data_IF_027814787377
#
_entry.id   IF_027814787377
#
_cell.length_a   1.000
_cell.length_b   1.000
_cell.length_c   1.000
_cell.angle_alpha   90.00
_cell.angle_beta   90.00
_cell.angle_gamma   90.00
#
_symmetry.space_group_name_H-M   'P 1'
#
loop_
_entity.id
_entity.type
_entity.pdbx_description
1 polymer ?
#
# COMPACT_ATOMS: atom_id res chain seq x y z
N UNK A 1 4.33 40.47 6.03
CA UNK A 1 5.28 39.18 6.94
C UNK A 1 5.12 37.78 5.71
N UNK A 2 4.08 37.70 4.82
CA UNK A 2 3.69 36.75 3.84
C UNK A 2 4.71 35.74 2.88
N UNK A 3 5.47 36.79 2.66
CA UNK A 3 6.83 36.69 1.60
C UNK A 3 7.80 35.61 1.79
N UNK A 4 8.21 35.48 2.76
CA UNK A 4 8.76 34.23 3.42
C UNK A 4 8.20 32.35 3.76
N UNK A 5 6.91 32.20 3.49
CA UNK A 5 6.37 31.12 3.80
C UNK A 5 6.38 30.67 2.02
N UNK A 6 6.18 31.23 1.10
CA UNK A 6 6.66 31.11 -0.34
C UNK A 6 8.34 30.34 -0.49
N UNK A 7 9.10 29.54 0.36
CA UNK A 7 10.39 29.73 -0.13
C UNK A 7 10.51 28.00 0.19
N UNK A 8 9.55 27.84 1.79
CA UNK A 8 9.95 26.64 2.14
C UNK A 8 8.96 25.44 1.15
N UNK A 9 9.61 24.69 0.10
CA UNK A 9 9.15 23.44 -0.72
C UNK A 9 7.99 22.84 0.24
N UNK A 10 7.75 22.88 1.73
CA UNK A 10 7.42 22.30 2.88
C UNK A 10 5.64 22.35 2.91
N UNK A 11 5.80 23.67 2.34
CA UNK A 11 3.90 25.09 2.58
C UNK A 11 3.60 23.71 1.11
N UNK A 12 4.24 23.43 -0.11
CA UNK A 12 3.12 23.06 -0.89
C UNK A 12 2.60 21.51 -0.85
N UNK A 13 3.40 20.55 0.56
CA UNK A 13 3.18 19.16 1.08
C UNK A 13 1.17 19.72 1.72
N UNK A 14 1.37 21.08 2.10
CA UNK A 14 0.29 20.95 3.26
C UNK A 14 -1.14 20.46 2.96
N UNK A 15 -1.67 21.54 1.57
CA UNK A 15 -2.91 20.68 0.91
C UNK A 15 -2.46 19.45 0.60
N UNK A 16 -1.76 18.97 0.21
CA UNK A 16 -1.71 17.29 -0.18
C UNK A 16 -2.19 16.45 1.31
N UNK A 17 -1.18 16.90 2.20
CA UNK A 17 -2.02 16.19 3.76
C UNK A 17 -3.21 16.95 4.21
N UNK A 18 -3.21 17.45 3.76
CA UNK A 18 -4.59 17.73 4.27
C UNK A 18 -5.69 17.65 3.64
N UNK A 19 -5.57 16.95 2.03
CA UNK A 19 -6.64 16.74 1.48
C UNK A 19 -6.52 14.67 1.86
N UNK A 20 -5.10 14.40 1.95
CA UNK A 20 -4.78 12.89 2.25
C UNK A 20 -5.12 12.88 3.77
N UNK A 21 -5.54 13.83 4.66
CA UNK A 21 -5.65 14.03 6.34
C UNK A 21 -7.27 13.49 5.73
N UNK A 22 -8.09 14.15 5.32
CA UNK A 22 -9.49 14.12 5.28
C UNK A 22 -10.07 12.94 4.79
N UNK A 23 -9.63 13.10 3.10
CA UNK A 23 -10.76 11.73 2.08
C UNK A 23 -9.75 10.63 2.53
N UNK A 24 -8.63 10.36 3.34
CA UNK A 24 -8.24 8.97 3.54
C UNK A 24 -7.95 8.93 5.09
N UNK A 25 -7.41 9.51 5.77
CA UNK A 25 -7.41 9.61 7.32
C UNK A 25 -9.03 9.36 8.15
N UNK A 26 -10.09 10.03 7.32
CA UNK A 26 -11.00 10.19 7.92
C UNK A 26 -12.11 8.54 8.02
N UNK A 27 -12.06 8.15 6.59
CA UNK A 27 -12.44 6.70 6.60
C UNK A 27 -12.00 5.75 7.31
N UNK A 28 -10.68 5.75 6.95
CA UNK A 28 -9.74 4.94 8.02
C UNK A 28 -9.98 5.06 9.59
N UNK A 29 -10.02 6.11 10.18
CA UNK A 29 -11.02 6.48 11.50
C UNK A 29 -11.57 5.52 11.70
N UNK A 30 -12.72 5.96 10.88
CA UNK A 30 -14.00 5.29 10.87
C UNK A 30 -14.36 3.97 10.99
N UNK A 31 -13.65 3.47 9.93
CA UNK A 31 -13.21 1.88 9.83
C UNK A 31 -12.44 1.32 10.75
N UNK A 32 -11.70 1.93 11.75
CA UNK A 32 -10.97 1.27 12.94
C UNK A 32 -12.27 1.46 13.96
N UNK A 33 -12.54 2.53 14.17
CA UNK A 33 -14.09 2.60 15.30
C UNK A 33 -15.20 1.86 15.19
N UNK A 34 -15.42 0.83 13.74
CA UNK A 34 -16.24 -0.26 13.29
C UNK A 34 -15.61 -2.04 13.61
N UNK A 35 -14.24 -1.36 13.47
CA UNK A 35 -13.33 -3.13 13.74
C UNK A 35 -14.22 -3.66 15.51
N UNK A 36 -13.90 -2.34 16.31
CA UNK A 36 -13.45 -2.29 17.66
C UNK A 36 -15.35 -1.93 18.23
N UNK A 37 -16.26 -1.50 17.69
CA UNK A 37 -17.45 -1.34 18.11
C UNK A 37 -18.27 -2.68 18.49
N UNK A 38 -18.91 -2.69 19.14
CA UNK A 38 -19.48 -3.95 19.66
C UNK A 38 -20.27 -4.69 18.49
N UNK A 39 -20.31 -5.80 18.27
CA UNK A 39 -21.22 -6.40 17.23
C UNK A 39 -22.58 -5.90 17.50
N UNK A 40 -23.37 -5.38 16.28
CA UNK A 40 -24.84 -5.22 16.45
C UNK A 40 -25.36 -6.00 16.67
N UNK A 41 -26.26 -5.87 18.55
CA UNK A 41 -26.81 -6.39 19.29
C UNK A 41 -26.37 -6.40 20.60
N UNK A 42 -25.10 -6.21 20.83
CA UNK A 42 -24.24 -6.18 22.31
C UNK A 42 -25.08 -4.80 23.44
N UNK A 43 -26.30 -4.12 23.41
CA UNK A 43 -26.78 -3.18 24.17
C UNK A 43 -25.38 -2.90 25.76
N UNK A 44 -24.59 -2.04 25.31
CA UNK A 44 -24.12 -1.61 26.31
C UNK A 44 -22.55 -1.80 26.41
N UNK A 45 -21.88 -2.66 25.26
CA UNK A 45 -20.25 -2.33 25.06
C UNK A 45 -19.68 -1.54 24.11
N UNK A 46 -19.33 -0.16 23.93
CA UNK A 46 -18.53 0.61 23.37
C UNK A 46 -17.50 -0.18 22.86
N UNK A 47 -16.68 -1.35 22.85
CA UNK A 47 -15.54 -1.77 23.00
C UNK A 47 -15.81 -3.61 23.06
N UNK A 48 -15.66 -4.16 21.96
CA UNK A 48 -15.81 -5.42 21.92
C UNK A 48 -14.22 -6.27 20.92
N UNK A 49 -13.51 -7.02 21.63
CA UNK A 49 -12.43 -7.99 20.74
C UNK A 49 -13.42 -9.17 20.06
N UNK A 50 -14.35 -9.18 19.98
CA UNK A 50 -14.77 -10.30 19.61
C UNK A 50 -15.16 -10.75 17.90
N UNK A 51 -14.44 -9.52 17.22
CA UNK A 51 -14.21 -9.06 16.00
C UNK A 51 -13.05 -9.77 15.75
N UNK A 52 -12.15 -9.86 16.61
CA UNK A 52 -10.89 -9.78 16.66
C UNK A 52 -10.23 -11.48 16.77
N UNK A 53 -11.01 -11.96 17.77
CA UNK A 53 -11.17 -13.87 18.35
C UNK A 53 -11.61 -14.59 16.85
N UNK A 54 -12.72 -14.10 16.35
CA UNK A 54 -12.95 -15.17 15.12
C UNK A 54 -11.64 -14.91 14.41
N UNK A 55 -11.02 -14.43 13.85
CA UNK A 55 -9.79 -13.93 12.71
C UNK A 55 -8.73 -15.09 13.51
N UNK A 56 -8.08 -14.66 14.74
CA UNK A 56 -7.25 -16.05 15.33
C UNK A 56 -7.99 -17.14 15.70
N UNK A 57 -9.20 -17.61 15.82
CA UNK A 57 -9.99 -19.30 15.75
C UNK A 57 -10.10 -19.26 14.82
N UNK A 58 -10.34 -18.96 13.92
CA UNK A 58 -11.15 -19.59 12.38
C UNK A 58 -9.85 -20.06 11.58
N UNK A 59 -9.05 -21.78 11.27
CA UNK A 59 -8.14 -21.85 10.49
C UNK A 59 -7.83 -21.21 8.99
N UNK A 60 -9.27 -21.08 8.51
CA UNK A 60 -9.18 -20.49 7.51
C UNK A 60 -8.42 -18.97 6.55
N UNK A 61 -8.62 -18.25 7.86
CA UNK A 61 -7.81 -16.85 7.71
C UNK A 61 -6.94 -16.97 7.76
N UNK A 62 -6.03 -17.97 8.43
CA UNK A 62 -4.67 -18.39 8.91
C UNK A 62 -4.09 -18.98 7.78
N UNK A 63 -4.81 -19.82 6.48
CA UNK A 63 -4.60 -20.51 5.50
C UNK A 63 -4.31 -19.23 4.37
N UNK A 64 -5.28 -18.85 4.19
CA UNK A 64 -5.19 -17.61 3.54
C UNK A 64 -4.50 -16.37 3.13
N UNK A 65 -4.24 -16.17 4.47
CA UNK A 65 -3.01 -15.12 4.94
C UNK A 65 -1.73 -15.74 4.31
N UNK A 66 -1.51 -16.81 5.21
CA UNK A 66 -0.05 -17.70 4.67
C UNK A 66 -0.01 -18.05 2.75
N UNK A 67 -1.05 -18.13 2.43
CA UNK A 67 -1.08 -18.81 1.16
C UNK A 67 -0.82 -17.26 0.09
N UNK A 68 -1.44 -15.89 0.67
CA UNK A 68 -1.93 -14.70 -0.10
C UNK A 68 -0.10 -14.20 0.04
N UNK A 69 0.59 -14.12 0.83
CA UNK A 69 2.02 -13.84 2.00
C UNK A 69 3.01 -14.87 1.02
N UNK A 70 3.00 -15.82 0.86
CA UNK A 70 3.59 -16.64 -0.14
C UNK A 70 3.80 -16.20 -1.84
N UNK A 71 2.67 -16.37 -1.50
CA UNK A 71 2.36 -16.09 -3.16
C UNK A 71 2.99 -14.26 -3.69
N UNK A 72 2.96 -13.36 -2.86
CA UNK A 72 3.14 -11.92 -2.81
C UNK A 72 5.06 -11.92 -2.50
N UNK A 73 5.29 -13.05 -0.77
CA UNK A 73 6.43 -13.51 -1.51
C UNK A 73 7.69 -13.47 -2.98
N UNK A 74 6.60 -14.83 -3.14
CA UNK A 74 7.37 -15.69 -4.22
C UNK A 74 7.47 -14.67 -5.74
N UNK A 75 6.53 -13.90 -5.81
CA UNK A 75 5.97 -12.64 -6.98
C UNK A 75 7.28 -11.71 -6.46
N UNK A 76 7.59 -11.20 -5.55
CA UNK A 76 8.61 -10.25 -4.90
C UNK A 76 10.24 -10.66 -5.17
N UNK A 77 9.96 -11.93 -4.74
CA UNK A 77 11.06 -12.97 -5.26
C UNK A 77 11.87 -13.03 -6.39
N UNK A 78 10.84 -13.27 -7.74
CA UNK A 78 10.77 -13.55 -8.77
C UNK A 78 11.03 -12.16 -9.57
N UNK A 79 10.23 -10.72 -9.52
CA UNK A 79 10.66 -9.61 -9.85
C UNK A 79 11.43 -9.18 -9.21
N UNK A 80 12.43 -9.57 -8.45
CA UNK A 80 13.53 -9.00 -8.03
C UNK A 80 15.02 -9.76 -8.88
N UNK A 81 14.52 -11.10 -8.62
CA UNK A 81 15.42 -11.47 -9.73
C UNK A 81 15.43 -11.52 -11.10
N UNK A 82 14.46 -11.59 -11.93
CA UNK A 82 14.40 -11.04 -13.42
C UNK A 82 14.49 -9.56 -13.58
N UNK A 83 13.95 -8.76 -13.00
CA UNK A 83 13.61 -7.48 -12.79
C UNK A 83 15.44 -6.68 -12.80
N UNK A 84 15.96 -6.98 -11.31
CA UNK A 84 17.33 -6.27 -11.17
C UNK A 84 17.85 -6.53 -12.42
N UNK A 85 18.45 -7.90 -13.00
CA UNK A 85 19.15 -7.77 -14.20
C UNK A 85 18.45 -7.45 -15.58
N UNK A 86 17.16 -7.24 -15.62
CA UNK A 86 16.88 -6.63 -16.71
C UNK A 86 17.93 -5.24 -16.71
N UNK A 87 16.91 -4.08 -15.73
CA UNK A 87 17.53 -3.22 -15.15
C UNK A 87 18.75 -2.86 -15.40
N UNK A 88 19.87 -3.72 -14.97
CA UNK A 88 21.49 -3.48 -15.20
C UNK A 88 21.31 -3.82 -16.66
N UNK A 89 20.88 -4.42 -17.65
CA UNK A 89 21.16 -4.80 -18.78
C UNK A 89 20.96 -3.48 -19.53
N UNK A 90 19.43 -2.89 -19.17
CA UNK A 90 19.34 -1.52 -19.74
C UNK A 90 20.21 -0.44 -19.33
N UNK A 91 20.36 -0.25 -17.97
CA UNK A 91 21.24 0.85 -18.03
C UNK A 91 22.75 0.95 -18.73
N UNK A 92 23.74 -0.96 -18.64
CA UNK A 92 24.88 -1.05 -19.38
C UNK A 92 24.48 -0.89 -21.24
N UNK A 93 22.78 -0.52 -21.37
CA UNK A 93 22.58 -0.41 -22.95
C UNK A 93 22.89 0.94 -23.14
N UNK A 94 23.83 1.45 -24.53
CA UNK A 94 23.52 2.38 -25.37
C UNK A 94 23.22 2.73 -26.14
N UNK A 95 22.93 3.90 -26.82
CA UNK A 95 21.84 4.09 -28.39
C UNK A 95 20.53 3.63 -28.31
N UNK A 96 20.47 3.19 -29.73
CA UNK A 96 19.37 2.61 -30.09
C UNK A 96 18.49 1.38 -29.65
N UNK A 97 19.97 0.15 -28.86
CA UNK A 97 19.49 -0.81 -28.38
C UNK A 97 18.66 -0.41 -26.89
N UNK A 98 18.98 0.48 -26.60
CA UNK A 98 17.96 0.93 -25.54
C UNK A 98 16.94 1.43 -25.54
N UNK A 99 16.35 2.12 -26.64
CA UNK A 99 15.65 2.46 -27.23
C UNK A 99 14.15 1.34 -27.41
N UNK A 100 14.90 0.32 -27.92
CA UNK A 100 14.20 -1.15 -28.39
C UNK A 100 13.79 -1.79 -26.56
N UNK A 101 15.15 -2.06 -26.52
CA UNK A 101 14.41 -2.43 -24.66
C UNK A 101 13.62 -2.14 -23.86
N UNK A 102 13.81 -0.57 -23.88
CA UNK A 102 12.68 0.02 -23.22
C UNK A 102 11.02 -0.25 -23.91
N UNK A 103 11.26 0.30 -25.30
CA UNK A 103 9.73 -0.57 -26.01
C UNK A 103 9.42 -1.64 -25.87
N UNK A 104 10.28 -2.60 -25.96
CA UNK A 104 9.81 -4.02 -25.55
C UNK A 104 9.10 -4.23 -23.97
N UNK A 105 9.66 -3.54 -23.17
CA UNK A 105 8.99 -3.59 -21.72
C UNK A 105 8.17 -2.68 -21.37
N UNK A 106 8.03 -1.56 -22.49
CA UNK A 106 6.21 -0.57 -22.29
C UNK A 106 5.20 -1.07 -22.92
N UNK A 107 5.92 -1.14 -23.96
CA UNK A 107 4.83 -2.25 -25.14
C UNK A 107 3.52 -3.15 -24.44
N UNK A 108 4.43 -4.20 -23.94
CA UNK A 108 3.12 -5.15 -23.78
C UNK A 108 2.57 -4.74 -22.67
N UNK A 109 1.88 -3.60 -22.30
CA UNK A 109 1.27 -3.44 -21.43
C UNK A 109 -0.27 -3.08 -22.09
#
# INVERSE_FOLDING_TARGET
MTARVLRDPAWLLVPALAFLGFFYLLPLADLLRLSVAGAAGEAGTWFSLAHFERVFSVPLYWNSLLRTFGIAAGVAALCALFGYPTALLVHRATGGRRAVLLAAIVLPY
#
